data_IF_209973494895
#
_entry.id   IF_209973494895
#
_cell.length_a   1.000
_cell.length_b   1.000
_cell.length_c   1.000
_cell.angle_alpha   90.00
_cell.angle_beta   90.00
_cell.angle_gamma   90.00
#
_symmetry.space_group_name_H-M   'P 1'
#
loop_
_entity.id
_entity.type
_entity.pdbx_description
1 polymer ?
#
# COMPACT_ATOMS: atom_id res chain seq x y z
N UNK A 1 6.08 -27.22 0.93
CA UNK A 1 5.57 -26.48 0.38
C UNK A 1 5.69 -25.69 -1.28
N UNK A 2 5.11 -25.27 -2.08
CA UNK A 2 5.71 -24.46 -2.98
C UNK A 2 5.90 -22.82 -2.67
N UNK A 3 6.88 -22.49 -2.95
CA UNK A 3 7.20 -20.62 -3.07
C UNK A 3 8.40 -20.30 -3.89
N UNK A 4 7.68 -19.28 -4.66
CA UNK A 4 9.16 -18.33 -5.14
C UNK A 4 10.04 -17.41 -4.41
N UNK A 5 10.75 -17.73 -4.71
CA UNK A 5 12.21 -17.70 -4.07
C UNK A 5 13.29 -16.53 -4.78
N UNK A 6 13.73 -15.45 -3.92
CA UNK A 6 14.45 -14.76 -4.51
C UNK A 6 15.86 -15.62 -3.98
N UNK A 7 17.10 -15.95 -5.01
CA UNK A 7 17.87 -16.25 -5.00
C UNK A 7 18.73 -15.73 -4.86
N UNK A 8 19.23 -14.63 -5.89
CA UNK A 8 19.94 -13.88 -6.18
C UNK A 8 19.30 -12.41 -6.80
N UNK A 9 19.53 -11.36 -6.53
CA UNK A 9 19.04 -10.19 -7.36
C UNK A 9 18.96 -9.85 -8.70
N UNK A 10 18.44 -9.17 -9.05
CA UNK A 10 17.82 -9.51 -10.76
C UNK A 10 17.87 -10.11 -11.51
N UNK A 11 17.72 -11.13 -10.82
CA UNK A 11 17.31 -12.92 -11.60
C UNK A 11 15.83 -12.98 -11.68
N UNK A 12 15.33 -14.11 -12.15
CA UNK A 12 14.08 -14.42 -12.17
C UNK A 12 13.82 -14.96 -10.94
N UNK A 13 12.72 -15.02 -10.40
CA UNK A 13 12.23 -15.51 -9.20
C UNK A 13 12.19 -17.27 -9.64
N UNK A 14 12.63 -18.07 -8.35
CA UNK A 14 12.72 -19.85 -8.31
C UNK A 14 11.33 -20.47 -7.80
N UNK A 15 10.86 -20.81 -8.57
CA UNK A 15 9.44 -21.59 -7.98
C UNK A 15 10.43 -23.14 -7.02
N UNK A 16 10.40 -23.36 -5.70
CA UNK A 16 11.25 -24.06 -5.45
C UNK A 16 10.12 -24.90 -4.22
N UNK A 17 10.09 -26.40 -3.98
CA UNK A 17 9.82 -27.26 -2.76
C UNK A 17 10.61 -26.70 -1.70
N UNK A 18 10.03 -26.14 -0.88
CA UNK A 18 10.32 -25.81 0.63
C UNK A 18 10.06 -26.08 1.90
N UNK A 19 10.48 -26.10 2.79
CA UNK A 19 9.25 -26.98 3.91
C UNK A 19 8.56 -25.93 4.98
N UNK A 20 7.29 -26.13 5.43
CA UNK A 20 6.52 -25.77 5.87
C UNK A 20 7.03 -24.90 6.93
N UNK A 21 7.19 -23.72 7.34
CA UNK A 21 7.60 -22.80 8.21
C UNK A 21 6.88 -23.39 10.04
N UNK A 22 7.61 -23.68 11.32
CA UNK A 22 6.57 -24.12 12.19
C UNK A 22 6.84 -22.49 12.91
N UNK A 23 5.57 -22.32 13.58
CA UNK A 23 5.46 -21.03 14.39
C UNK A 23 6.12 -21.07 15.30
N UNK A 24 6.84 -20.54 15.53
CA UNK A 24 7.47 -19.36 16.93
C UNK A 24 6.24 -19.29 18.30
N UNK A 25 6.53 -18.88 19.09
CA UNK A 25 5.62 -18.68 20.55
C UNK A 25 4.53 -17.77 19.83
N UNK A 26 4.99 -16.63 19.19
CA UNK A 26 4.30 -15.60 18.85
C UNK A 26 3.66 -15.52 17.81
N UNK A 27 4.03 -16.86 16.57
CA UNK A 27 3.57 -16.74 15.77
C UNK A 27 2.10 -17.13 15.23
N UNK A 28 1.51 -17.11 13.93
CA UNK A 28 0.61 -17.79 13.40
C UNK A 28 1.23 -18.46 11.97
N UNK A 29 1.06 -19.73 11.86
CA UNK A 29 1.07 -20.34 10.85
C UNK A 29 -0.15 -20.01 9.22
N UNK A 30 -0.13 -19.48 8.61
CA UNK A 30 -1.18 -18.96 7.60
C UNK A 30 -0.78 -19.63 6.61
N UNK A 31 -2.43 -20.32 6.54
CA UNK A 31 -2.48 -21.44 4.50
C UNK A 31 -2.96 -20.46 3.75
N UNK A 32 -2.06 -19.90 2.63
CA UNK A 32 -2.49 -18.92 1.90
C UNK A 32 -3.87 -19.24 1.47
N UNK A 33 -4.38 -18.42 0.82
CA UNK A 33 -5.24 -18.47 -0.48
C UNK A 33 -5.51 -17.34 -1.41
N UNK A 34 -4.93 -15.92 -0.89
CA UNK A 34 -4.68 -14.96 -2.26
C UNK A 34 -3.18 -14.15 -1.44
N UNK A 35 -2.73 -13.95 -2.49
CA UNK A 35 -1.37 -12.40 -2.09
C UNK A 35 -1.31 -11.35 -3.48
N UNK A 36 -1.65 -10.36 -3.12
CA UNK A 36 -1.16 -9.38 -3.92
C UNK A 36 0.33 -9.28 -4.30
N UNK A 37 0.58 -8.41 -5.54
CA UNK A 37 2.00 -8.15 -6.00
C UNK A 37 2.15 -6.79 -6.04
N UNK A 38 2.89 -6.07 -5.28
CA UNK A 38 3.26 -4.83 -5.38
C UNK A 38 4.79 -4.53 -6.44
N UNK A 39 4.68 -3.26 -6.33
CA UNK A 39 6.32 -2.94 -6.60
C UNK A 39 7.49 -2.95 -5.68
N UNK A 40 7.04 -2.70 -4.19
CA UNK A 40 7.85 -3.44 -3.14
C UNK A 40 8.63 -4.78 -3.52
N UNK A 41 7.82 -5.81 -3.75
CA UNK A 41 8.47 -7.09 -3.90
C UNK A 41 8.91 -6.95 -5.21
N UNK A 42 8.41 -6.57 -6.24
CA UNK A 42 10.07 -5.96 -7.53
C UNK A 42 10.92 -5.57 -6.83
N UNK A 43 10.94 -4.77 -6.38
CA UNK A 43 12.03 -3.71 -4.90
C UNK A 43 13.21 -4.53 -5.01
N UNK A 44 12.21 -5.63 -3.94
CA UNK A 44 12.92 -6.55 -2.77
C UNK A 44 13.79 -7.74 -3.91
N UNK A 45 12.86 -7.63 -4.81
CA UNK A 45 13.77 -8.82 -5.73
C UNK A 45 14.99 -8.55 -7.10
N UNK A 46 14.92 -7.43 -7.14
CA UNK A 46 15.88 -6.75 -7.71
C UNK A 46 17.21 -6.59 -6.82
N UNK A 47 17.07 -6.30 -5.39
CA UNK A 47 17.81 -5.67 -4.32
C UNK A 47 18.00 -4.02 -4.25
N UNK A 48 16.93 -3.26 -5.12
CA UNK A 48 17.05 -1.74 -5.55
C UNK A 48 17.12 -0.49 -4.22
N UNK A 49 16.98 -0.93 -3.08
CA UNK A 49 16.97 -0.34 -1.80
C UNK A 49 18.87 -0.58 -1.33
N UNK A 50 19.28 0.59 -0.74
CA UNK A 50 20.12 0.56 0.11
C UNK A 50 20.89 -0.30 1.05
N UNK A 51 19.81 -0.91 1.81
CA UNK A 51 20.00 -2.13 2.66
C UNK A 51 19.02 -3.16 1.96
N UNK A 52 20.11 -4.27 1.34
CA UNK A 52 19.30 -5.11 1.04
C UNK A 52 18.74 -6.25 2.01
N UNK A 53 17.59 -7.03 1.56
CA UNK A 53 17.46 -8.26 2.56
C UNK A 53 18.21 -9.41 2.14
N UNK A 54 18.09 -10.42 2.91
CA UNK A 54 19.04 -11.55 3.39
C UNK A 54 18.58 -12.59 2.19
N UNK A 55 19.50 -13.33 1.45
CA UNK A 55 18.89 -14.06 0.60
C UNK A 55 19.56 -15.41 0.73
N UNK A 56 18.65 -17.19 0.70
CA UNK A 56 17.22 -16.61 -0.07
C UNK A 56 16.39 -15.88 0.51
N UNK A 57 15.56 -15.32 -0.22
CA UNK A 57 13.82 -14.53 0.14
C UNK A 57 12.81 -14.74 -0.40
N UNK A 58 11.83 -15.27 0.53
CA UNK A 58 10.18 -15.49 -0.34
C UNK A 58 9.71 -13.89 -0.32
N UNK A 59 9.49 -13.42 -1.01
CA UNK A 59 8.83 -12.00 -1.14
C UNK A 59 7.79 -12.08 -0.74
N UNK A 60 6.50 -11.19 -0.98
CA UNK A 60 4.92 -10.92 -0.91
C UNK A 60 4.98 -10.36 0.22
N UNK A 61 3.89 -9.68 1.01
CA UNK A 61 3.05 -8.58 1.84
C UNK A 61 1.70 -8.14 2.08
N UNK A 62 0.98 -8.66 0.82
CA UNK A 62 -0.40 -8.58 0.57
C UNK A 62 -0.94 -9.85 1.01
N UNK A 63 -0.76 -10.56 1.75
CA UNK A 63 -1.56 -12.25 1.79
C UNK A 63 -2.72 -12.13 2.45
N UNK A 64 -3.57 -12.96 2.15
CA UNK A 64 -4.44 -13.28 2.91
C UNK A 64 -4.43 -15.05 3.10
N UNK A 65 -5.42 -15.63 4.43
CA UNK A 65 -4.84 -16.67 4.69
C UNK A 65 -5.77 -17.31 5.68
N UNK A 66 -6.17 -18.42 6.32
CA UNK A 66 -6.21 -18.90 7.04
C UNK A 66 -5.53 -19.71 7.88
N UNK A 67 -5.88 -19.00 9.28
CA UNK A 67 -4.69 -19.57 10.57
C UNK A 67 -5.15 -21.64 10.43
N UNK A 68 -4.10 -21.69 10.15
CA UNK A 68 -3.49 -23.57 10.54
C UNK A 68 -3.16 -23.89 12.06
N UNK A 69 -2.42 -22.83 12.00
CA UNK A 69 -1.29 -23.37 13.13
C UNK A 69 -1.27 -21.94 14.19
N UNK A 70 -0.97 -22.19 15.91
CA UNK A 70 -0.52 -21.18 16.42
C UNK A 70 0.07 -21.03 17.87
N UNK A 71 0.85 -20.08 18.08
CA UNK A 71 2.27 -20.21 18.81
C UNK A 71 1.42 -19.91 20.07
N UNK A 72 1.86 -20.93 21.29
CA UNK A 72 1.73 -21.12 22.52
C UNK A 72 1.35 -19.27 23.56
N UNK A 73 1.99 -18.07 22.67
CA UNK A 73 1.84 -17.01 23.31
C UNK A 73 1.07 -16.39 22.66
N UNK A 74 0.59 -16.53 21.61
CA UNK A 74 -0.74 -15.90 20.76
C UNK A 74 -1.92 -15.73 21.67
N UNK A 75 -2.42 -14.51 22.03
CA UNK A 75 -3.65 -14.31 22.46
C UNK A 75 -4.85 -15.30 21.63
N UNK A 76 -5.87 -15.11 22.91
CA UNK A 76 -7.67 -15.55 22.47
C UNK A 76 -8.09 -14.84 21.17
N UNK A 77 -7.78 -13.26 21.02
CA UNK A 77 -8.47 -12.73 19.74
C UNK A 77 -7.89 -13.65 18.48
N UNK A 78 -7.03 -14.48 18.34
CA UNK A 78 -7.14 -15.38 16.80
C UNK A 78 -7.00 -16.50 17.46
N UNK A 79 -8.05 -17.56 16.46
CA UNK A 79 -7.90 -18.89 16.85
C UNK A 79 -8.03 -19.54 15.35
N UNK A 80 -7.27 -20.65 15.40
CA UNK A 80 -7.56 -21.98 14.13
C UNK A 80 -9.02 -21.42 13.26
N UNK A 81 -8.34 -21.50 11.34
CA UNK A 81 -9.66 -21.42 10.80
C UNK A 81 -10.23 -19.96 11.14
N UNK A 82 -9.85 -18.77 11.43
CA UNK A 82 -9.62 -17.39 10.88
C UNK A 82 -8.93 -17.05 10.10
N UNK A 83 -10.03 -16.35 9.01
CA UNK A 83 -9.12 -15.35 7.94
C UNK A 83 -8.08 -14.37 8.37
N UNK A 84 -6.92 -14.31 7.79
CA UNK A 84 -6.08 -13.05 8.16
C UNK A 84 -5.40 -13.11 7.45
N UNK A 85 -4.79 -11.63 7.31
CA UNK A 85 -3.98 -10.63 6.54
C UNK A 85 -2.50 -10.65 6.66
N UNK A 86 -1.53 -10.73 5.98
CA UNK A 86 -0.06 -10.46 6.32
C UNK A 86 0.38 -8.98 5.81
N UNK A 87 0.48 -8.20 6.37
CA UNK A 87 0.46 -6.84 6.09
C UNK A 87 2.27 -6.56 5.69
N UNK A 88 2.50 -5.68 5.11
CA UNK A 88 4.30 -5.02 5.17
C UNK A 88 4.67 -5.02 6.72
N UNK A 89 4.42 -4.30 7.16
CA UNK A 89 4.54 -4.51 9.05
C UNK A 89 4.44 -6.07 9.73
N UNK A 90 5.40 -6.91 9.79
CA UNK A 90 5.53 -8.31 10.06
C UNK A 90 6.01 -8.11 11.50
N UNK A 91 6.09 -7.38 12.17
CA UNK A 91 6.09 -7.22 13.95
C UNK A 91 7.24 -6.16 14.31
N UNK A 92 7.56 -5.42 15.54
CA UNK A 92 7.70 -4.02 15.97
C UNK A 92 8.51 -4.60 17.14
N UNK A 93 9.23 -3.81 18.14
CA UNK A 93 9.65 -3.69 19.37
C UNK A 93 8.56 -3.57 20.55
N UNK A 94 7.21 -3.11 20.51
CA UNK A 94 5.92 -3.08 21.06
C UNK A 94 6.34 -1.63 22.57
N UNK A 95 7.52 -1.51 22.79
CA UNK A 95 8.15 -0.98 23.66
C UNK A 95 8.67 0.64 23.81
N UNK A 96 9.59 0.56 22.38
CA UNK A 96 9.89 1.95 21.70
C UNK A 96 9.03 3.07 21.93
N UNK A 97 9.26 4.40 22.39
CA UNK A 97 7.92 5.68 21.87
C UNK A 97 7.48 5.65 20.69
N UNK A 98 7.94 4.98 19.85
CA UNK A 98 7.20 4.85 18.28
C UNK A 98 6.07 4.06 18.61
N UNK A 99 6.39 2.51 19.38
CA UNK A 99 5.23 1.88 19.81
C UNK A 99 4.37 1.79 20.58
N UNK A 100 4.43 2.67 21.51
CA UNK A 100 4.12 2.80 22.68
C UNK A 100 2.77 4.28 22.27
N UNK A 101 3.19 4.95 21.47
CA UNK A 101 2.02 6.31 21.02
C UNK A 101 1.35 5.95 19.24
N UNK A 102 1.39 4.16 19.39
CA UNK A 102 0.61 4.08 17.90
C UNK A 102 1.39 4.38 16.46
N UNK A 103 2.61 4.63 16.34
CA UNK A 103 3.09 4.71 14.82
C UNK A 103 4.58 4.27 15.18
N UNK A 104 3.88 2.20 15.26
CA UNK A 104 5.22 1.48 15.27
C UNK A 104 5.93 1.40 13.74
N UNK A 105 4.63 1.78 13.18
CA UNK A 105 5.84 1.95 11.73
C UNK A 105 7.22 3.22 11.57
N UNK A 106 7.18 3.78 12.52
CA UNK A 106 8.48 4.11 12.49
C UNK A 106 9.58 3.93 13.42
N UNK A 107 9.21 2.32 14.21
CA UNK A 107 9.88 1.41 14.93
C UNK A 107 11.62 1.23 14.13
N UNK A 108 12.49 1.43 14.60
CA UNK A 108 13.61 0.76 14.48
C UNK A 108 14.12 -0.66 14.64
N UNK A 109 12.84 -1.00 14.95
CA UNK A 109 13.22 -2.60 15.12
C UNK A 109 12.23 -3.43 14.86
N UNK A 110 11.47 -2.77 13.72
CA UNK A 110 10.37 -3.28 12.90
C UNK A 110 10.94 -4.24 11.79
N UNK A 111 10.37 -5.29 11.64
CA UNK A 111 10.08 -6.44 10.96
C UNK A 111 9.10 -6.50 9.66
N UNK A 112 9.62 -6.66 8.73
CA UNK A 112 8.56 -6.56 7.31
C UNK A 112 8.54 -7.70 6.07
N UNK A 113 7.30 -8.05 6.06
CA UNK A 113 6.54 -9.42 5.84
C UNK A 113 7.56 -9.15 3.92
N UNK A 114 8.13 -10.25 3.30
CA UNK A 114 8.82 -10.62 2.36
C UNK A 114 9.99 -9.53 1.90
N UNK A 115 10.49 -8.98 3.05
CA UNK A 115 11.72 -8.01 3.03
C UNK A 115 12.68 -8.82 4.38
N UNK A 116 12.47 -8.41 5.42
CA UNK A 116 13.09 -8.97 6.73
C UNK A 116 13.27 -9.94 7.41
N UNK A 117 12.07 -10.83 6.48
CA UNK A 117 11.59 -12.38 6.81
C UNK A 117 10.71 -12.76 5.67
N UNK A 118 10.56 -14.22 5.85
CA UNK A 118 10.07 -14.64 4.35
C UNK A 118 8.36 -14.34 4.08
N UNK A 119 7.66 -13.71 3.44
CA UNK A 119 6.57 -13.25 2.79
C UNK A 119 5.94 -14.32 2.34
N UNK A 120 4.78 -13.91 1.29
CA UNK A 120 3.37 -14.60 1.24
C UNK A 120 3.62 -15.26 -0.12
N UNK A 121 4.63 -15.12 -1.18
CA UNK A 121 4.86 -15.87 -2.54
C UNK A 121 5.27 -17.60 -2.11
N UNK A 122 3.94 -18.06 -1.32
CA UNK A 122 4.09 -19.23 -0.61
C UNK A 122 3.12 -19.70 -0.61
N UNK A 123 3.20 -21.08 -0.70
CA UNK A 123 1.65 -21.80 -0.41
C UNK A 123 1.12 -21.78 1.43
N UNK A 124 2.13 -21.00 2.46
CA UNK A 124 2.33 -21.36 3.44
C UNK A 124 2.72 -20.21 4.00
N UNK A 125 2.91 -19.19 5.31
CA UNK A 125 3.34 -17.82 5.77
C UNK A 125 3.38 -18.09 7.01
N UNK A 126 4.37 -17.29 7.65
CA UNK A 126 4.15 -16.69 9.14
C UNK A 126 4.28 -15.14 9.15
N UNK A 127 3.27 -15.24 10.35
CA UNK A 127 3.01 -13.84 10.63
C UNK A 127 2.97 -13.73 12.67
N UNK A 128 3.60 -12.73 12.76
CA UNK A 128 3.61 -12.55 14.27
C UNK A 128 1.50 -12.23 14.97
N UNK A 129 1.68 -12.92 15.84
CA UNK A 129 -0.24 -12.88 15.89
C UNK A 129 -0.81 -11.54 16.78
N UNK A 130 0.40 -10.52 17.20
CA UNK A 130 0.19 -9.39 17.39
C UNK A 130 -0.26 -8.44 16.12
N UNK A 131 0.65 -8.85 14.75
CA UNK A 131 0.26 -7.79 13.90
C UNK A 131 -0.49 -8.44 12.31
N UNK A 132 -0.96 -9.66 12.65
CA UNK A 132 -2.29 -10.61 12.00
C UNK A 132 -3.60 -9.95 12.30
N UNK A 133 -4.25 -9.18 11.33
CA UNK A 133 -5.33 -8.71 10.91
C UNK A 133 -6.38 -9.39 10.61
N UNK A 134 -7.80 -9.48 11.32
CA UNK A 134 -8.63 -10.73 10.59
C UNK A 134 -9.17 -9.84 9.39
N UNK A 135 -9.72 -10.41 8.27
CA UNK A 135 -10.25 -9.79 7.35
C UNK A 135 -11.51 -9.89 7.52
N UNK A 136 -12.41 -9.03 7.70
CA UNK A 136 -13.94 -9.09 8.31
C UNK A 136 -14.65 -9.30 7.40
N UNK A 137 -15.62 -10.47 8.25
CA UNK A 137 -16.71 -11.28 7.81
C UNK A 137 -17.29 -10.69 6.09
N UNK A 138 -17.23 -11.70 5.49
CA UNK A 138 -18.38 -11.48 3.73
C UNK A 138 -17.16 -10.85 2.88
N UNK A 139 -16.00 -9.76 3.36
CA UNK A 139 -15.20 -9.63 2.42
C UNK A 139 -14.33 -10.63 1.25
N UNK A 140 -14.23 -10.49 0.00
CA UNK A 140 -13.41 -11.53 -0.76
C UNK A 140 -11.94 -11.22 -0.38
N UNK A 141 -11.03 -11.99 -0.25
CA UNK A 141 -10.00 -12.40 0.22
C UNK A 141 -9.26 -11.62 -1.09
N UNK A 142 -9.26 -11.65 -2.35
CA UNK A 142 -8.77 -11.52 -3.15
C UNK A 142 -9.06 -10.24 -3.40
N UNK A 143 -10.23 -9.97 -3.93
CA UNK A 143 -10.26 -7.81 -3.77
C UNK A 143 -9.64 -7.15 -2.84
N UNK A 144 -10.00 -7.91 -1.83
CA UNK A 144 -9.23 -7.83 -0.04
C UNK A 144 -7.52 -7.50 0.17
N UNK A 145 -6.69 -8.37 -0.53
CA UNK A 145 -5.72 -9.04 -0.83
C UNK A 145 -4.52 -7.38 -0.65
N UNK A 146 -4.70 -6.63 -1.29
CA UNK A 146 -4.13 -5.32 -1.69
C UNK A 146 -4.43 -4.45 -0.60
N UNK A 147 -5.68 -4.17 -0.33
CA UNK A 147 -5.94 -3.76 0.94
C UNK A 147 -4.86 -3.46 2.18
N UNK A 148 -4.50 -4.88 2.03
CA UNK A 148 -2.96 -4.83 3.01
C UNK A 148 -1.76 -4.48 3.18
N UNK A 149 -1.95 -3.58 2.04
CA UNK A 149 -0.41 -2.46 1.63
C UNK A 149 -0.91 -1.38 0.69
N UNK A 150 -1.74 -1.84 -0.23
CA UNK A 150 -2.29 -0.24 -0.95
C UNK A 150 -3.25 0.54 -0.16
N UNK A 151 -4.47 -0.42 0.44
CA UNK A 151 -5.41 -0.30 1.40
C UNK A 151 -5.18 1.09 2.14
N UNK A 152 -4.34 -0.01 3.59
CA UNK A 152 -3.90 0.71 4.54
C UNK A 152 -2.51 2.00 4.36
N UNK A 153 -1.68 2.09 3.30
CA UNK A 153 -1.32 2.93 2.96
C UNK A 153 -2.03 4.27 2.60
N UNK A 154 -3.09 4.55 1.52
CA UNK A 154 -3.49 5.17 1.22
C UNK A 154 -4.42 5.78 2.50
N UNK A 155 -5.34 4.82 3.43
CA UNK A 155 -6.40 5.67 4.10
C UNK A 155 -4.87 6.24 5.27
N UNK A 156 -3.96 5.95 5.50
CA UNK A 156 -2.70 6.58 6.16
C UNK A 156 -3.17 8.03 6.29
N UNK A 157 -2.27 7.99 4.49
CA UNK A 157 -2.11 9.08 4.01
C UNK A 157 -3.16 10.32 4.15
N UNK A 158 -4.33 10.13 3.76
CA UNK A 158 -5.75 10.73 3.51
C UNK A 158 -5.96 10.82 5.48
N UNK A 159 -5.33 9.52 6.66
CA UNK A 159 -5.60 10.33 8.18
C UNK A 159 -4.34 11.42 8.06
N UNK A 160 -3.15 11.07 7.78
CA UNK A 160 -1.87 12.33 7.98
C UNK A 160 -2.13 13.25 7.09
N UNK A 161 -3.06 13.60 5.97
CA UNK A 161 -3.07 14.77 5.10
C UNK A 161 -3.99 15.67 6.39
N UNK A 162 -4.97 15.51 6.97
CA UNK A 162 -5.60 16.21 7.91
C UNK A 162 -6.72 16.95 7.30
N UNK A 163 -6.98 16.28 6.43
CA UNK A 163 -8.84 16.98 4.94
C UNK A 163 -9.62 16.56 6.14
N UNK A 164 -10.70 17.04 6.10
CA UNK A 164 -11.90 16.68 7.20
C UNK A 164 -13.05 16.56 5.87
N UNK A 165 -14.11 16.17 5.98
CA UNK A 165 -15.26 16.02 4.94
C UNK A 165 -15.85 17.26 4.58
N UNK A 166 -15.81 17.25 3.46
CA UNK A 166 -16.43 18.12 2.58
C UNK A 166 -15.34 19.53 1.72
N UNK A 167 -13.86 19.21 2.58
CA UNK A 167 -12.34 19.64 2.16
C UNK A 167 -12.25 19.05 0.79
N UNK A 168 -11.54 19.55 0.56
CA UNK A 168 -10.67 19.44 -0.82
C UNK A 168 -9.42 18.18 -0.64
N UNK A 169 -9.05 17.65 -1.21
CA UNK A 169 -7.77 16.53 -1.51
C UNK A 169 -7.46 16.17 -2.98
N UNK A 170 -6.66 16.86 -3.05
CA UNK A 170 -5.54 16.30 -4.40
C UNK A 170 -5.07 14.77 -4.56
N UNK A 171 -5.40 13.96 -5.08
CA UNK A 171 -4.56 12.79 -5.67
C UNK A 171 -4.22 12.35 -6.67
N UNK A 172 -2.57 12.74 -6.50
CA UNK A 172 -1.60 13.14 -7.68
C UNK A 172 -1.31 11.34 -8.07
N UNK A 173 -1.59 10.99 -9.48
CA UNK A 173 -2.00 10.11 -9.88
C UNK A 173 -2.44 8.85 -9.72
N UNK A 174 -3.02 8.28 -10.14
CA UNK A 174 -4.52 7.12 -10.33
C UNK A 174 -3.89 5.81 -10.92
N UNK A 175 -3.11 5.25 -10.84
CA UNK A 175 -2.42 3.74 -11.01
C UNK A 175 -3.41 3.01 -9.79
N UNK A 176 -2.71 1.96 -9.20
CA UNK A 176 -2.94 0.68 -8.64
C UNK A 176 -3.02 1.20 -6.87
N UNK A 177 -2.42 2.20 -6.60
CA UNK A 177 -2.96 3.04 -5.12
C UNK A 177 -3.24 3.96 -5.41
N UNK A 178 -3.15 4.82 -6.31
CA UNK A 178 -3.78 6.38 -6.42
C UNK A 178 -5.74 6.19 -6.80
N UNK A 179 -5.65 4.41 -7.54
CA UNK A 179 -7.01 4.34 -7.17
C UNK A 179 -7.99 4.10 -6.25
N UNK A 180 -7.16 3.54 -5.33
CA UNK A 180 -7.66 3.03 -3.61
C UNK A 180 -7.78 4.02 -2.78
N UNK A 181 -6.80 4.97 -2.84
CA UNK A 181 -7.16 6.41 -2.64
C UNK A 181 -8.32 7.75 -3.02
N UNK A 182 -8.69 7.61 -4.08
CA UNK A 182 -10.02 7.63 -4.50
C UNK A 182 -11.08 7.91 -3.59
N UNK A 183 -11.37 6.15 -3.64
CA UNK A 183 -12.11 5.21 -3.41
C UNK A 183 -12.48 5.85 -1.21
N UNK A 184 -11.53 5.81 -0.98
CA UNK A 184 -11.34 6.24 0.10
C UNK A 184 -11.80 7.50 0.89
N UNK A 185 -11.08 8.24 -0.14
CA UNK A 185 -11.08 9.72 -0.12
C UNK A 185 -12.50 10.07 -0.24
N UNK A 186 -13.42 9.52 -1.09
CA UNK A 186 -14.88 9.80 -1.29
C UNK A 186 -15.49 9.68 -0.16
N UNK A 187 -15.17 8.01 0.05
CA UNK A 187 -15.72 7.13 1.77
C UNK A 187 -15.79 8.01 2.84
N UNK A 188 -14.60 8.58 3.24
CA UNK A 188 -14.09 9.79 4.05
C UNK A 188 -15.02 10.99 4.02
N UNK A 189 -16.30 11.02 2.73
CA UNK A 189 -16.59 12.29 2.97
C UNK A 189 -16.13 13.94 2.26
N UNK A 190 -14.67 13.62 1.50
CA UNK A 190 -13.66 14.75 0.89
C UNK A 190 -14.21 14.82 -0.33
N UNK A 191 -14.36 15.90 -0.78
CA UNK A 191 -14.01 15.98 -2.14
C UNK A 191 -12.80 15.96 -2.99
N UNK A 192 -12.96 15.44 -4.17
CA UNK A 192 -11.51 14.69 -4.67
C UNK A 192 -11.44 15.28 -6.04
N UNK A 193 -10.44 16.06 -5.91
CA UNK A 193 -9.64 16.54 -7.47
C UNK A 193 -8.45 15.04 -7.76
N UNK A 194 -8.46 14.47 -9.01
CA UNK A 194 -7.21 13.57 -9.33
C UNK A 194 -6.32 14.20 -10.56
N UNK A 195 -5.29 13.93 -10.27
CA UNK A 195 -4.39 14.27 -11.33
C UNK A 195 -3.96 12.65 -12.11
N UNK A 196 -4.15 13.15 -13.29
CA UNK A 196 -3.52 12.11 -13.99
C UNK A 196 -2.60 11.85 -15.28
N UNK A 197 -2.03 10.79 -15.85
CA UNK A 197 -0.99 11.54 -16.70
C UNK A 197 -1.80 12.09 -17.92
N UNK A 198 -0.93 12.91 -18.86
CA UNK A 198 -1.68 13.82 -19.73
C UNK A 198 -2.40 12.77 -20.98
N UNK A 199 -3.22 13.09 -21.35
CA UNK A 199 -4.20 13.01 -22.14
C UNK A 199 -4.60 11.22 -21.94
N UNK A 200 -4.50 10.71 -20.64
CA UNK A 200 -4.77 9.54 -20.22
C UNK A 200 -6.47 9.51 -20.14
N UNK A 201 -7.39 9.26 -21.16
CA UNK A 201 -8.95 8.75 -20.73
C UNK A 201 -9.04 7.99 -20.14
N UNK A 202 -8.29 6.69 -19.90
CA UNK A 202 -9.24 5.67 -19.78
C UNK A 202 -8.71 6.09 -18.04
N UNK A 203 -7.56 6.83 -17.29
CA UNK A 203 -7.56 7.37 -16.18
C UNK A 203 -8.82 8.62 -15.60
N UNK A 204 -8.92 9.17 -16.74
CA UNK A 204 -9.68 10.54 -16.57
C UNK A 204 -11.16 9.34 -16.26
N UNK A 205 -11.75 8.73 -17.06
CA UNK A 205 -13.16 7.73 -16.79
C UNK A 205 -13.16 7.20 -15.81
N UNK A 206 -12.06 6.57 -14.90
CA UNK A 206 -11.99 5.72 -13.89
C UNK A 206 -11.72 6.86 -13.09
N UNK A 207 -11.19 7.18 -13.30
CA UNK A 207 -11.30 8.56 -11.74
C UNK A 207 -12.93 9.17 -11.27
N UNK A 208 -12.91 9.35 -12.30
CA UNK A 208 -15.14 9.84 -12.30
C UNK A 208 -15.72 8.64 -11.70
N UNK A 209 -15.30 7.01 -12.46
CA UNK A 209 -16.32 6.23 -11.86
C UNK A 209 -16.21 6.13 -10.31
N UNK A 210 -15.11 6.34 -9.68
CA UNK A 210 -14.32 6.48 -8.55
C UNK A 210 -15.38 7.75 -7.61
N UNK A 211 -15.97 8.59 -8.16
CA UNK A 211 -16.39 9.88 -7.57
C UNK A 211 -15.40 11.02 -7.47
N UNK A 212 -14.25 11.45 -8.07
CA UNK A 212 -13.25 12.03 -8.24
C UNK A 212 -14.34 13.28 -9.18
N UNK A 213 -14.25 14.86 -8.14
CA UNK A 213 -15.46 16.05 -8.70
C UNK A 213 -15.05 16.54 -9.74
N UNK A 214 -13.00 16.48 -9.99
CA UNK A 214 -12.54 17.14 -10.66
C UNK A 214 -11.37 16.47 -10.88
N UNK A 215 -10.77 16.24 -12.18
CA UNK A 215 -9.59 15.27 -12.93
C UNK A 215 -8.90 16.25 -14.08
N UNK A 216 -7.76 16.51 -13.49
CA UNK A 216 -6.68 17.15 -14.45
C UNK A 216 -5.85 16.11 -15.31
N UNK A 217 -6.27 16.15 -16.51
CA UNK A 217 -5.26 15.12 -17.84
C UNK A 217 -4.26 16.02 -18.46
N UNK A 218 -3.52 17.46 -18.34
CA UNK A 218 -3.10 18.38 -19.22
C UNK A 218 -1.69 17.98 -18.75
N UNK A 219 -0.94 18.77 -18.91
CA UNK A 219 0.77 19.29 -18.73
C UNK A 219 1.07 18.72 -17.50
N UNK A 220 2.20 17.75 -16.74
CA UNK A 220 2.27 17.29 -16.04
C UNK A 220 3.11 18.33 -14.79
N UNK A 221 3.43 19.74 -15.19
CA UNK A 221 4.15 20.93 -14.51
C UNK A 221 3.00 22.06 -14.55
N UNK A 222 1.74 21.67 -14.24
CA UNK A 222 0.93 22.77 -14.16
C UNK A 222 -0.38 22.15 -13.49
N UNK A 223 -0.46 21.21 -12.76
CA UNK A 223 -1.54 20.97 -12.22
C UNK A 223 -1.62 21.25 -10.99
N UNK A 224 -0.77 22.08 -10.19
CA UNK A 224 -0.52 22.82 -9.09
C UNK A 224 -1.26 24.28 -8.94
N UNK A 225 -1.34 24.76 -10.46
CA UNK A 225 -1.98 26.14 -10.78
C UNK A 225 -3.09 25.89 -11.15
N UNK A 226 -3.54 25.03 -11.85
CA UNK A 226 -4.65 24.17 -12.50
C UNK A 226 -5.94 24.04 -10.97
N UNK A 227 -4.71 23.34 -10.30
CA UNK A 227 -5.93 23.33 -9.04
C UNK A 227 -6.43 24.31 -8.60
N UNK A 228 -5.12 25.49 -8.15
CA UNK A 228 -5.46 26.86 -7.37
C UNK A 228 -6.86 27.35 -8.12
N UNK A 229 -6.34 27.13 -9.29
CA UNK A 229 -7.35 28.14 -10.59
C UNK A 229 -8.97 27.72 -10.06
N UNK A 230 -8.78 26.45 -10.30
CA UNK A 230 -9.98 25.90 -10.50
C UNK A 230 -11.26 25.15 -8.99
N UNK A 231 -10.44 24.90 -8.31
CA UNK A 231 -10.94 24.60 -6.80
C UNK A 231 -10.47 25.74 -5.89
N UNK A 232 -9.86 26.87 -6.32
CA UNK A 232 -9.08 27.81 -4.86
C UNK A 232 -8.25 26.49 -4.35
N UNK A 233 -7.35 25.91 -4.54
CA UNK A 233 -6.29 24.94 -4.28
C UNK A 233 -7.07 23.83 -3.46
N UNK A 234 -6.20 22.69 -2.59
CA UNK A 234 -6.67 21.89 -1.50
C UNK A 234 -5.93 21.82 -0.22
N UNK A 235 -6.52 21.19 0.56
CA UNK A 235 -6.66 21.47 2.17
C UNK A 235 -5.22 20.18 2.21
N UNK A 236 -4.86 19.06 1.59
CA UNK A 236 -4.55 18.31 1.26
C UNK A 236 -3.93 17.75 0.17
N UNK A 237 -2.73 17.58 -0.14
CA UNK A 237 -2.10 16.53 -1.62
C UNK A 237 -1.86 15.38 -1.49
N UNK A 238 -1.94 14.44 -1.89
CA UNK A 238 -0.85 12.72 -1.72
C UNK A 238 -0.73 12.63 -2.88
N UNK A 239 0.93 12.14 -2.74
CA UNK A 239 1.07 11.96 -4.10
C UNK A 239 1.37 10.73 -3.93
N UNK A 240 0.89 9.75 -5.47
CA UNK A 240 1.42 8.62 -4.84
C UNK A 240 1.86 8.19 -6.52
N UNK A 241 2.63 8.86 -7.30
CA UNK A 241 3.40 8.26 -8.33
C UNK A 241 4.57 9.11 -8.02
N UNK A 242 6.16 8.36 -8.08
CA UNK A 242 7.73 8.35 -7.81
C UNK A 242 7.84 9.27 -8.94
N UNK A 243 7.33 10.66 -9.05
CA UNK A 243 7.72 11.46 -10.08
C UNK A 243 8.33 13.01 -9.11
N UNK A 244 9.52 12.96 -9.24
CA UNK A 244 9.71 14.40 -8.21
C UNK A 244 8.82 15.58 -8.26
N UNK A 245 8.70 15.69 -9.97
CA UNK A 245 7.80 17.12 -10.00
C UNK A 245 6.42 17.23 -9.60
N UNK A 246 6.14 15.73 -9.44
CA UNK A 246 4.82 16.13 -9.00
C UNK A 246 4.53 15.99 -7.66
N UNK A 247 5.69 16.47 -6.71
CA UNK A 247 5.60 16.67 -5.20
C UNK A 247 6.14 18.44 -5.36
N UNK A 248 6.70 18.69 -5.86
CA UNK A 248 6.41 20.06 -6.23
C UNK A 248 5.46 21.13 -6.88
N UNK A 249 4.31 20.59 -7.73
CA UNK A 249 3.67 20.71 -8.01
C UNK A 249 2.11 20.21 -7.16
N UNK A 250 2.19 19.56 -6.31
CA UNK A 250 1.57 19.17 -5.03
C UNK A 250 1.78 20.34 -4.39
N UNK A 251 3.00 20.63 -3.99
CA UNK A 251 3.07 22.14 -2.72
C UNK A 251 2.57 22.98 -3.45
N UNK A 252 2.66 23.50 -4.54
CA UNK A 252 2.16 24.33 -5.56
C UNK A 252 0.22 24.92 -5.32
N UNK A 253 -0.34 22.80 -5.27
CA UNK A 253 -1.81 22.95 -5.40
C UNK A 253 -2.79 23.20 -4.09
N UNK A 254 -1.98 23.21 -3.42
CA UNK A 254 -2.51 23.25 -1.46
C UNK A 254 -2.63 24.39 -0.90
N UNK A 255 -3.66 24.79 -0.51
CA UNK A 255 -4.03 26.34 0.46
C UNK A 255 -3.01 26.50 1.20
N UNK A 256 -3.13 28.07 1.68
CA UNK A 256 -2.61 28.16 3.07
C UNK A 256 -2.90 27.47 4.43
N UNK A 257 -2.06 27.04 5.02
CA UNK A 257 -2.06 25.52 5.94
C UNK A 257 -1.86 24.44 5.82
N UNK A 258 -2.14 23.88 3.73
CA UNK A 258 -2.38 23.13 3.30
C UNK A 258 -0.95 21.77 3.57
N UNK A 259 -0.96 20.73 3.31
CA UNK A 259 -0.36 19.70 3.16
C UNK A 259 -0.37 18.94 2.30
N UNK A 260 1.38 18.66 2.14
CA UNK A 260 1.52 17.40 1.40
C UNK A 260 1.65 16.12 1.69
N UNK A 261 1.52 14.92 1.80
CA UNK A 261 1.54 13.68 1.79
C UNK A 261 2.78 13.27 0.85
N UNK A 262 3.44 12.86 1.16
CA UNK A 262 4.35 12.26 0.49
C UNK A 262 4.42 10.63 0.89
N UNK A 263 3.81 9.51 -0.14
CA UNK A 263 3.92 8.23 -0.42
C UNK A 263 4.88 7.80 -1.12
N UNK A 264 4.67 7.84 -2.25
CA UNK A 264 5.62 7.15 -3.46
C UNK A 264 7.56 7.64 -3.13
N UNK A 265 7.94 6.93 -3.55
CA UNK A 265 9.23 7.07 -3.28
C UNK A 265 10.13 7.12 -4.87
N UNK A 266 10.32 8.52 -5.09
CA UNK A 266 11.40 8.59 -6.21
C UNK A 266 12.24 9.00 -5.93
N UNK A 267 13.17 8.65 -6.83
CA UNK A 267 14.75 8.20 -6.80
C UNK A 267 15.23 10.23 -6.88
N UNK A 268 15.41 11.18 -6.17
CA UNK A 268 15.36 12.46 -6.34
C UNK A 268 15.61 13.15 -4.92
N UNK A 269 15.37 14.72 -5.22
CA UNK A 269 15.06 15.23 -4.54
C UNK A 269 14.16 16.38 -5.01
N UNK A 270 13.08 17.07 -3.90
CA UNK A 270 12.04 18.25 -4.35
C UNK A 270 12.90 19.34 -3.97
N UNK A 271 11.96 20.43 -4.94
CA UNK A 271 13.04 21.86 -4.48
C UNK A 271 11.47 22.90 -4.41
N UNK A 272 11.57 23.53 -2.85
CA UNK A 272 10.41 24.06 -2.66
C UNK A 272 10.56 25.81 -2.41
N UNK A 273 10.22 26.48 -2.76
CA UNK A 273 10.65 28.25 -2.40
C UNK A 273 10.29 28.18 -0.80
N UNK A 274 11.12 28.18 -0.09
CA UNK A 274 11.13 28.70 1.36
C UNK A 274 9.89 29.82 1.83
N UNK A 275 9.70 30.60 1.34
CA UNK A 275 9.32 32.20 1.38
C UNK A 275 7.50 31.34 1.45
N UNK A 276 7.36 30.55 0.26
CA UNK A 276 6.13 30.15 0.50
C UNK A 276 5.38 29.21 1.15
N UNK A 277 6.87 28.48 1.72
CA UNK A 277 6.56 27.39 2.72
C UNK A 277 5.95 28.66 4.12
N UNK A 278 6.80 29.24 4.59
CA UNK A 278 6.86 30.08 5.80
C UNK A 278 5.38 30.55 5.36
N UNK A 279 4.89 32.16 4.42
CA UNK A 279 4.06 32.69 4.65
C UNK A 279 2.31 32.03 4.23
N UNK A 280 2.94 30.73 3.97
CA UNK A 280 1.29 30.08 3.07
C UNK A 280 1.22 28.92 4.88
N UNK A 281 2.59 28.85 5.56
CA UNK A 281 2.31 27.89 6.91
C UNK A 281 1.91 26.16 6.03
N UNK A 282 3.03 25.95 4.74
CA UNK A 282 2.53 24.79 4.49
C UNK A 282 3.25 23.69 5.08
N UNK A 283 2.98 22.72 4.84
CA UNK A 283 3.40 21.50 5.85
C UNK A 283 3.99 20.17 4.56
N UNK A 284 4.69 19.67 5.12
CA UNK A 284 5.39 18.12 3.72
C UNK A 284 4.93 17.43 4.90
N UNK A 285 4.85 16.19 4.80
CA UNK A 285 4.65 15.01 5.97
C UNK A 285 4.83 14.04 4.81
N UNK A 286 5.85 12.77 5.41
CA UNK A 286 5.67 11.65 5.21
C UNK A 286 5.13 10.38 5.71
N UNK A 287 4.47 9.69 4.94
CA UNK A 287 3.79 8.61 4.81
C UNK A 287 3.95 7.05 4.61
N UNK A 288 4.07 6.28 5.75
CA UNK A 288 4.83 4.47 5.10
C UNK A 288 3.34 4.14 5.79
N UNK A 289 2.79 3.27 4.73
CA UNK A 289 2.23 2.05 4.51
C UNK A 289 1.46 2.55 6.42
N UNK A 290 0.80 1.41 7.23
CA UNK A 290 -0.31 2.07 8.32
C UNK A 290 0.23 0.99 9.50
N UNK A 291 -0.20 1.76 10.79
CA UNK A 291 -0.22 0.48 11.94
C UNK A 291 -1.57 -0.32 12.10
N UNK A 292 -1.09 -1.26 13.21
CA UNK A 292 -2.15 -2.38 12.88
C UNK A 292 -3.60 -1.86 13.27
N UNK A 293 -3.51 -0.63 13.95
CA UNK A 293 -5.42 0.19 14.07
C UNK A 293 -5.45 0.68 12.76
N UNK A 294 -4.66 1.60 12.02
CA UNK A 294 -4.97 2.08 10.20
C UNK A 294 -5.31 0.66 9.61
N UNK A 295 -4.95 -0.59 9.75
CA UNK A 295 -5.21 -1.07 8.77
C UNK A 295 -6.51 -1.86 9.09
N UNK A 296 -6.88 -2.04 10.09
CA UNK A 296 -8.08 -2.33 11.09
C UNK A 296 -9.24 -1.51 10.78
N UNK A 297 -9.19 0.49 10.85
CA UNK A 297 -9.92 1.19 10.65
C UNK A 297 -10.20 0.90 8.97
N UNK A 298 -8.71 0.86 8.14
CA UNK A 298 -9.36 0.59 6.44
C UNK A 298 -9.64 -0.49 6.36
N UNK A 299 -9.83 -1.35 6.45
CA UNK A 299 -10.91 -2.46 6.12
C UNK A 299 -12.15 -2.59 6.63
N UNK A 300 -12.62 -1.84 7.81
CA UNK A 300 -13.60 -1.47 7.99
C UNK A 300 -14.51 -0.55 7.33
N UNK A 301 -13.83 0.69 7.15
CA UNK A 301 -14.41 1.36 6.07
C UNK A 301 -14.42 0.57 4.83
N UNK A 302 -13.88 0.04 3.94
CA UNK A 302 -13.56 -0.82 3.05
C UNK A 302 -14.70 -1.21 2.94
N UNK A 303 -15.20 -2.39 4.27
CA UNK A 303 -16.29 -3.00 4.67
C UNK A 303 -17.72 -2.39 4.27
N UNK A 304 -17.58 -1.59 4.80
CA UNK A 304 -19.37 -0.11 4.88
C UNK A 304 -19.33 0.12 3.74
N UNK A 305 -18.42 0.23 3.22
CA UNK A 305 -18.66 1.23 1.73
C UNK A 305 -18.02 0.56 0.28
N UNK A 306 -17.97 -0.89 0.61
CA UNK A 306 -17.73 -1.68 -0.31
C UNK A 306 -16.61 -1.41 -1.74
N UNK A 307 -15.56 -0.98 -0.54
CA UNK A 307 -14.19 -1.08 -1.35
C UNK A 307 -13.41 -2.04 -1.85
N UNK A 308 -13.31 -2.12 -3.04
CA UNK A 308 -12.58 -3.62 -3.64
C UNK A 308 -11.77 -2.77 -4.86
N UNK A 309 -10.42 -3.52 -5.06
CA UNK A 309 -9.37 -3.51 -5.82
C UNK A 309 -9.87 -4.25 -6.74
N UNK A 310 -10.12 -3.60 -8.15
CA UNK A 310 -9.58 -4.45 -9.31
C UNK A 310 -8.72 -5.30 -9.71
N UNK A 311 -8.56 -6.46 -9.36
CA UNK A 311 -7.73 -7.56 -9.40
C UNK A 311 -8.16 -8.28 -10.76
N UNK A 312 -6.16 -9.08 -11.40
CA UNK A 312 -6.38 -9.84 -12.22
C UNK A 312 -6.08 -11.19 -11.46
N UNK A 313 -6.62 -12.34 -11.35
CA UNK A 313 -5.64 -13.74 -10.32
C UNK A 313 -5.10 -14.41 -11.73
N UNK A 314 -3.85 -14.42 -10.95
CA UNK A 314 -2.56 -15.13 -11.55
C UNK A 314 -2.03 -16.02 -10.38
N UNK A 315 -1.61 -17.25 -11.19
CA UNK A 315 -0.89 -18.71 -10.10
C UNK A 315 0.47 -17.79 -9.97
N UNK A 316 0.94 -18.93 -8.78
CA UNK A 316 2.48 -18.14 -8.32
C UNK A 316 3.31 -18.73 -9.17
N UNK A 317 3.40 -19.95 -10.23
CA UNK A 317 3.89 -19.74 -11.81
C UNK A 317 4.29 -18.78 -12.14
N UNK A 318 3.33 -17.62 -12.53
CA UNK A 318 3.61 -16.24 -13.57
C UNK A 318 4.33 -15.39 -12.83
N UNK A 319 4.56 -15.49 -11.59
CA UNK A 319 5.33 -14.48 -10.90
C UNK A 319 6.35 -13.24 -11.64
N UNK A 320 7.17 -14.35 -12.50
CA UNK A 320 8.08 -13.95 -13.46
C UNK A 320 7.81 -13.15 -14.67
N UNK A 321 6.59 -13.53 -14.71
CA UNK A 321 6.11 -12.65 -16.49
C UNK A 321 4.96 -11.31 -15.62
N UNK A 322 4.64 -11.54 -14.61
CA UNK A 322 4.03 -10.65 -13.91
C UNK A 322 5.15 -9.48 -13.18
N UNK A 323 5.78 -9.64 -13.15
CA UNK A 323 6.93 -8.78 -12.83
C UNK A 323 7.60 -7.69 -14.10
N UNK A 324 7.51 -8.67 -14.99
CA UNK A 324 7.86 -8.11 -16.48
C UNK A 324 6.64 -7.32 -16.87
N UNK A 325 5.42 -7.71 -16.91
CA UNK A 325 4.28 -7.00 -16.90
C UNK A 325 4.14 -5.38 -16.53
N UNK A 326 4.68 -5.40 -15.04
CA UNK A 326 4.59 -4.34 -13.79
C UNK A 326 5.49 -3.49 -14.57
N UNK A 327 7.11 -4.07 -14.75
CA UNK A 327 7.68 -3.23 -16.06
C UNK A 327 7.57 -2.52 -17.04
N UNK A 328 6.38 -3.13 -17.70
CA UNK A 328 6.22 -2.34 -18.68
C UNK A 328 4.90 -1.98 -18.97
N UNK A 329 4.32 -1.78 -17.78
CA UNK A 329 3.13 -0.86 -17.47
C UNK A 329 2.29 -1.58 -18.14
N UNK A 330 2.05 -2.91 -18.26
CA UNK A 330 0.87 -3.90 -19.11
C UNK A 330 -0.26 -4.00 -17.76
N UNK A 331 0.01 -3.95 -16.58
CA UNK A 331 -1.14 -4.19 -15.87
C UNK A 331 -1.66 -3.26 -15.14
N UNK A 332 -3.41 -3.25 -15.72
CA UNK A 332 -4.13 -2.69 -15.29
C UNK A 332 -4.80 -2.87 -13.86
N UNK A 333 -5.07 -1.88 -12.93
CA UNK A 333 -5.36 -2.33 -11.46
C UNK A 333 -4.30 -3.17 -10.81
N UNK A 334 -4.82 -4.18 -9.74
CA UNK A 334 -3.65 -4.68 -9.16
C UNK A 334 -3.22 -6.55 -9.70
N UNK A 335 -2.80 -7.26 -9.63
CA UNK A 335 -2.74 -8.59 -9.34
C UNK A 335 -2.34 -9.44 -8.16
N UNK A 336 -3.25 -10.48 -8.28
CA UNK A 336 -3.22 -11.07 -6.62
C UNK A 336 -2.86 -12.93 -7.19
N UNK A 337 -1.85 -13.21 -6.67
CA UNK A 337 -1.57 -14.84 -6.76
C UNK A 337 -2.78 -15.45 -6.04
N UNK A 338 -2.90 -16.39 -7.00
CA UNK A 338 -4.60 -17.53 -7.08
C UNK A 338 -3.76 -18.94 -5.82
N UNK A 339 -3.71 -19.24 -4.88
CA UNK A 339 -3.29 -20.33 -4.07
C UNK A 339 -4.19 -21.60 -4.06
N UNK A 340 -5.86 -20.84 -4.19
CA UNK A 340 -6.58 -22.51 -4.77
C UNK A 340 -6.80 -22.95 -5.24
N UNK A 341 -6.70 -22.03 -6.53
CA UNK A 341 -6.36 -22.89 -8.45
C UNK A 341 -5.80 -23.96 -8.13
N UNK A 342 -6.51 -24.97 -8.73
CA UNK A 342 -5.89 -26.33 -9.02
C UNK A 342 -4.96 -26.46 -10.21
#
# INVERSE_FOLDING_TARGET
MQAAVVTAFEKPLEIKQVEIPKPGPTDVLIKMIACGVCHTDLHVARGQWDVKPELPRIPGHEGIGEIVEIGSMVGNHLKKGDIVGIPWLHASCLHCEYCLTGRETLCKQQINSGYSVNGCFSEYALMDGHFAVKLPEGMDPYTSAPLYCAGVTVYKALKVSQVRPGEWVSIVGVGGLGSVAVKYAVAMGMRVVTVVAPNDKTAVQLSKDMGAEEVYDGPSDQHGKWIQEKVGGVQGSVVTVPIVAAFEQAFQSVKRGGRVVAVALPNGKMTIPIVDCVLGGIEIVGSIVGTRKDLQECLEIAKLHKIECRVQKRKLQDINDIFEDMINYRISGRVVLDFTAK
#
